data_IF_049262940877
#
_entry.id   IF_049262940877
#
_cell.length_a   1.000
_cell.length_b   1.000
_cell.length_c   1.000
_cell.angle_alpha   90.00
_cell.angle_beta   90.00
_cell.angle_gamma   90.00
#
_symmetry.space_group_name_H-M   'P 1'
#
loop_
_entity.id
_entity.type
_entity.pdbx_description
1 polymer ?
#
# COMPACT_ATOMS: atom_id res chain seq x y z
N UNK A 1 -14.06 4.31 -30.72
CA UNK A 1 -12.72 4.95 -31.28
C UNK A 1 -11.53 4.29 -31.08
N UNK A 2 -11.13 4.51 -32.42
CA UNK A 2 -9.58 3.68 -32.10
C UNK A 2 -8.41 4.64 -31.68
N UNK A 3 -7.75 3.55 -30.62
CA UNK A 3 -6.50 4.50 -30.05
C UNK A 3 -5.19 4.54 -30.43
N UNK A 4 -4.82 6.04 -30.21
CA UNK A 4 -3.72 6.34 -30.83
C UNK A 4 -2.68 5.56 -30.15
N UNK A 5 -1.45 5.30 -30.51
CA UNK A 5 -0.56 4.66 -29.56
C UNK A 5 0.66 4.87 -30.21
N UNK A 6 1.25 5.81 -29.45
CA UNK A 6 3.01 6.57 -29.46
C UNK A 6 3.91 6.04 -28.54
N UNK A 7 5.06 5.88 -28.83
CA UNK A 7 5.64 5.30 -28.14
C UNK A 7 7.19 6.09 -27.75
N UNK A 8 7.25 6.82 -26.61
CA UNK A 8 8.55 7.70 -26.29
C UNK A 8 9.92 7.51 -25.31
N UNK A 9 10.58 7.76 -25.83
CA UNK A 9 12.24 7.61 -24.95
C UNK A 9 12.34 8.55 -24.15
N UNK A 10 13.04 7.84 -22.67
CA UNK A 10 13.31 8.56 -21.84
C UNK A 10 13.71 10.35 -22.34
N UNK A 11 14.47 10.43 -23.30
CA UNK A 11 15.11 11.51 -23.32
C UNK A 11 14.10 13.16 -24.32
N UNK A 12 12.76 11.89 -24.76
CA UNK A 12 11.78 12.55 -25.49
C UNK A 12 10.77 13.52 -24.76
N UNK A 13 10.71 13.70 -24.02
CA UNK A 13 9.53 14.29 -22.97
C UNK A 13 9.33 15.40 -23.38
N UNK A 14 9.81 16.37 -23.89
CA UNK A 14 9.10 17.42 -24.55
C UNK A 14 8.61 17.10 -25.51
N UNK A 15 8.61 16.65 -26.48
CA UNK A 15 8.00 15.47 -27.66
C UNK A 15 6.55 14.79 -27.04
N UNK A 16 6.64 14.21 -25.93
CA UNK A 16 5.65 13.35 -24.96
C UNK A 16 4.51 14.88 -24.54
N UNK A 17 5.33 15.61 -24.24
CA UNK A 17 4.43 16.96 -23.89
C UNK A 17 3.99 17.60 -24.60
N UNK A 18 3.84 17.48 -26.12
CA UNK A 18 3.39 18.23 -27.33
C UNK A 18 2.13 17.12 -27.94
N UNK A 19 2.25 15.68 -27.76
CA UNK A 19 1.81 14.43 -27.89
C UNK A 19 0.24 14.61 -26.86
N UNK A 20 0.32 15.56 -25.75
CA UNK A 20 -1.13 15.56 -24.73
C UNK A 20 -1.81 14.40 -25.00
N UNK A 21 -0.65 12.97 -24.28
CA UNK A 21 -1.49 11.88 -24.16
C UNK A 21 -2.58 11.62 -22.76
N UNK A 22 -4.08 11.20 -23.36
CA UNK A 22 -4.92 10.74 -22.62
C UNK A 22 -4.52 9.95 -21.34
N UNK A 23 -3.26 9.04 -21.35
CA UNK A 23 -2.75 8.00 -20.68
C UNK A 23 -1.07 7.99 -21.17
N UNK A 24 -0.24 7.39 -19.79
CA UNK A 24 1.03 7.67 -19.83
C UNK A 24 1.10 6.17 -19.67
N UNK A 25 1.82 5.01 -20.27
CA UNK A 25 2.24 3.53 -19.58
C UNK A 25 4.40 3.93 -19.29
N UNK A 26 4.34 3.67 -18.18
CA UNK A 26 5.95 3.93 -18.14
C UNK A 26 6.35 2.58 -17.11
N UNK A 27 7.88 2.58 -17.16
CA UNK A 27 8.76 1.47 -16.43
C UNK A 27 9.61 2.71 -15.71
N UNK A 28 9.67 4.06 -15.62
CA UNK A 28 10.43 4.32 -15.09
C UNK A 28 9.84 5.78 -14.51
N UNK A 29 10.03 6.78 -13.65
CA UNK A 29 9.63 8.22 -13.10
C UNK A 29 9.84 9.25 -14.39
N UNK A 30 9.05 9.89 -14.55
CA UNK A 30 9.20 10.99 -15.28
C UNK A 30 9.37 12.18 -14.81
N UNK A 31 10.69 13.07 -15.25
CA UNK A 31 11.21 14.30 -14.45
C UNK A 31 10.44 15.28 -14.58
N UNK A 32 9.23 15.13 -15.18
CA UNK A 32 8.41 16.66 -15.89
C UNK A 32 6.86 16.31 -15.64
N UNK A 33 6.41 17.35 -14.61
CA UNK A 33 5.25 17.39 -14.32
C UNK A 33 4.26 17.38 -16.05
N UNK A 34 2.95 16.40 -15.68
CA UNK A 34 2.92 15.82 -16.94
C UNK A 34 1.02 15.91 -16.40
N UNK A 35 0.20 16.56 -17.46
CA UNK A 35 -1.25 16.17 -16.11
C UNK A 35 -2.24 14.89 -17.14
N UNK A 36 -1.56 14.10 -17.55
CA UNK A 36 -2.31 13.13 -18.15
C UNK A 36 -1.95 11.95 -16.91
N UNK A 37 -2.79 10.98 -16.60
CA UNK A 37 -2.74 9.98 -15.53
C UNK A 37 -1.72 8.99 -15.94
N UNK A 38 -0.50 8.68 -15.28
CA UNK A 38 0.43 7.96 -15.35
C UNK A 38 0.03 6.49 -14.68
N UNK A 39 -0.08 5.29 -15.50
CA UNK A 39 0.76 3.91 -14.75
C UNK A 39 2.04 3.51 -15.07
N UNK A 40 2.76 3.36 -13.46
CA UNK A 40 3.81 2.54 -13.32
C UNK A 40 3.65 0.81 -13.91
N UNK A 41 4.26 0.85 -14.54
CA UNK A 41 4.74 -0.77 -15.27
C UNK A 41 6.18 -1.37 -14.44
N UNK A 42 5.51 -2.63 -14.08
CA UNK A 42 7.24 -3.21 -13.74
C UNK A 42 7.91 -3.64 -14.55
N UNK A 43 7.08 -5.01 -14.96
CA UNK A 43 8.19 -5.73 -16.50
C UNK A 43 6.83 -6.12 -17.62
N UNK A 44 5.52 -6.34 -17.39
CA UNK A 44 4.65 -6.62 -17.86
C UNK A 44 3.26 -6.29 -16.92
N UNK A 45 2.01 -5.92 -17.69
CA UNK A 45 0.58 -5.34 -17.60
C UNK A 45 0.03 -6.45 -16.62
N UNK A 46 -0.23 -6.48 -15.37
CA UNK A 46 -1.00 -7.57 -14.80
C UNK A 46 -2.46 -7.33 -14.68
N UNK A 47 -3.23 -8.26 -14.44
CA UNK A 47 -4.36 -7.69 -14.24
C UNK A 47 -4.94 -6.73 -12.99
N UNK A 48 -4.42 -6.31 -12.65
CA UNK A 48 -4.36 -4.53 -11.70
C UNK A 48 -3.96 -3.67 -12.30
N UNK A 49 -3.05 -3.59 -13.47
CA UNK A 49 -2.71 -2.55 -14.02
C UNK A 49 -4.22 -2.77 -15.36
N UNK A 50 -4.60 -3.71 -15.66
CA UNK A 50 -5.82 -3.37 -16.43
C UNK A 50 -7.16 -2.91 -16.12
N UNK A 51 -7.23 -3.24 -14.25
CA UNK A 51 -8.16 -2.58 -13.63
C UNK A 51 -8.18 -1.09 -13.64
N UNK A 52 -6.70 -1.17 -13.51
CA UNK A 52 -6.57 0.61 -12.96
C UNK A 52 -6.91 1.58 -14.57
N UNK A 53 -6.48 0.93 -15.85
CA UNK A 53 -6.95 1.10 -17.00
C UNK A 53 -8.05 1.36 -17.29
N UNK A 54 -8.88 0.41 -16.75
CA UNK A 54 -10.45 0.49 -16.85
C UNK A 54 -11.09 1.79 -16.57
N UNK A 55 -10.65 1.52 -14.91
CA UNK A 55 -11.08 2.97 -13.70
C UNK A 55 -10.88 4.45 -14.75
N UNK A 56 -9.70 4.70 -14.98
CA UNK A 56 -9.10 5.76 -15.93
C UNK A 56 -9.86 6.05 -16.86
N UNK A 57 -9.93 5.16 -18.03
CA UNK A 57 -10.55 5.33 -19.35
C UNK A 57 -12.41 5.30 -18.68
N UNK A 58 -13.07 4.86 -18.02
CA UNK A 58 -14.23 5.32 -17.66
C UNK A 58 -14.74 6.70 -16.76
N UNK A 59 -13.54 7.37 -16.54
CA UNK A 59 -13.88 8.64 -15.50
C UNK A 59 -13.42 9.68 -16.69
N UNK A 60 -14.51 11.00 -16.56
CA UNK A 60 -14.49 12.05 -17.36
C UNK A 60 -13.88 13.28 -17.05
N UNK A 61 -13.73 13.09 -15.49
CA UNK A 61 -12.11 13.70 -14.52
C UNK A 61 -11.26 12.76 -14.03
N UNK A 62 -9.96 12.50 -14.10
CA UNK A 62 -9.22 11.88 -13.50
C UNK A 62 -8.55 12.99 -12.61
N UNK A 63 -8.84 12.62 -11.02
CA UNK A 63 -8.41 12.86 -10.23
C UNK A 63 -7.19 11.42 -9.20
N UNK A 64 -6.33 11.69 -9.43
CA UNK A 64 -5.08 9.81 -8.54
C UNK A 64 -6.37 9.91 -7.32
N UNK A 65 -6.49 10.80 -6.53
CA UNK A 65 -7.33 10.90 -5.00
C UNK A 65 -8.57 10.28 -5.10
N UNK A 66 -9.06 10.50 -6.02
CA UNK A 66 -10.49 9.59 -6.49
C UNK A 66 -10.60 8.19 -6.86
N UNK A 67 -9.07 8.19 -7.12
CA UNK A 67 -9.60 6.23 -7.37
C UNK A 67 -9.18 5.34 -6.01
N UNK A 68 -8.55 6.36 -5.08
CA UNK A 68 -8.58 5.70 -3.90
C UNK A 68 -9.70 5.74 -3.02
N UNK A 69 -10.86 6.69 -3.42
CA UNK A 69 -11.48 7.49 -2.44
C UNK A 69 -12.77 6.50 -2.72
N UNK A 70 -12.82 6.02 -4.41
CA UNK A 70 -14.14 5.60 -4.96
C UNK A 70 -14.02 3.85 -4.96
N UNK A 71 -12.88 3.20 -4.62
CA UNK A 71 -12.99 1.98 -5.08
C UNK A 71 -13.40 1.44 -3.44
N UNK A 72 -14.52 0.32 -3.00
CA UNK A 72 -14.99 -0.07 -2.17
C UNK A 72 -13.99 -1.47 -1.63
N UNK A 73 -13.13 -1.85 -2.75
CA UNK A 73 -12.02 -2.60 -2.27
C UNK A 73 -11.03 -2.40 -1.46
N UNK A 74 -11.00 -1.32 -1.65
CA UNK A 74 -9.25 -0.81 -1.01
C UNK A 74 -9.67 -0.54 0.53
N UNK A 75 -11.32 0.35 0.95
CA UNK A 75 -11.74 0.36 1.82
C UNK A 75 -12.28 -1.10 2.77
N UNK A 76 -12.72 -1.95 2.28
CA UNK A 76 -13.05 -3.29 2.75
C UNK A 76 -11.96 -3.96 3.26
N UNK A 77 -10.99 -3.58 3.71
CA UNK A 77 -9.73 -3.77 4.40
C UNK A 77 -9.84 -2.78 5.42
N UNK A 78 -10.06 -2.08 5.65
CA UNK A 78 -9.50 -0.74 6.78
C UNK A 78 -10.99 -1.01 7.62
N UNK A 79 -11.07 -1.09 8.97
CA UNK A 79 -12.44 -0.84 9.70
C UNK A 79 -12.00 0.17 11.09
N UNK A 80 -13.01 0.73 11.01
CA UNK A 80 -12.41 2.13 12.33
C UNK A 80 -12.50 1.24 13.63
N UNK A 81 -12.69 -0.18 13.84
CA UNK A 81 -12.43 -0.62 15.59
C UNK A 81 -10.99 -1.10 15.29
N UNK A 82 -10.24 -1.33 14.32
CA UNK A 82 -9.02 -1.90 13.81
C UNK A 82 -8.10 -0.37 13.54
N UNK A 83 -8.40 0.69 14.12
CA UNK A 83 -7.75 2.08 13.72
C UNK A 83 -7.38 2.59 14.89
N UNK A 84 -6.08 2.85 15.64
CA UNK A 84 -5.89 3.08 17.00
C UNK A 84 -5.04 4.06 17.19
N UNK A 85 -4.50 4.84 17.76
CA UNK A 85 -3.36 6.16 18.45
C UNK A 85 -3.53 5.22 19.88
N UNK A 86 -1.75 4.98 19.77
CA UNK A 86 -1.75 3.82 20.96
C UNK A 86 -0.08 4.77 21.80
N UNK A 87 0.20 4.47 22.73
CA UNK A 87 1.34 4.29 23.53
C UNK A 87 2.10 2.77 23.64
N UNK A 88 3.57 2.95 23.11
CA UNK A 88 4.09 2.14 23.07
C UNK A 88 5.28 2.27 23.51
N UNK A 89 6.28 1.11 24.37
CA UNK A 89 8.01 1.59 24.24
C UNK A 89 8.62 0.34 23.80
N UNK A 90 7.61 -0.23 23.16
CA UNK A 90 8.69 -1.61 22.01
C UNK A 90 7.74 -1.58 20.95
N UNK A 91 8.15 -2.42 19.75
CA UNK A 91 7.82 -3.26 18.76
C UNK A 91 6.71 -4.04 18.95
N UNK A 92 7.88 -5.38 19.99
CA UNK A 92 6.97 -6.39 20.16
C UNK A 92 5.88 -6.62 20.98
N UNK A 93 5.43 -5.52 21.78
CA UNK A 93 4.17 -5.20 22.81
C UNK A 93 3.44 -4.61 21.37
N UNK A 94 3.74 -3.80 20.59
CA UNK A 94 2.77 -3.40 19.46
C UNK A 94 2.22 -4.81 19.08
N UNK A 95 2.81 -5.77 18.19
CA UNK A 95 2.66 -7.06 17.61
C UNK A 95 1.63 -7.64 18.22
N UNK A 96 1.89 -8.03 19.74
CA UNK A 96 1.24 -9.20 20.66
C UNK A 96 0.18 -8.03 20.72
N UNK A 97 -0.27 -6.49 21.10
CA UNK A 97 -1.35 -6.20 21.50
C UNK A 97 -2.43 -6.36 19.58
N UNK A 98 -1.71 -6.13 19.00
CA UNK A 98 -2.13 -5.99 17.60
C UNK A 98 -3.15 -7.52 17.28
N UNK A 99 -2.34 -8.29 17.22
CA UNK A 99 -2.16 -9.44 16.83
C UNK A 99 -3.50 -10.18 17.34
N UNK A 100 -3.18 -10.23 18.92
CA UNK A 100 -4.06 -10.98 20.06
C UNK A 100 -5.59 -10.58 19.86
N UNK A 101 -5.54 -9.06 19.40
CA UNK A 101 -6.94 -8.24 18.93
C UNK A 101 -7.48 -9.18 17.50
N UNK A 102 -6.37 -9.29 16.80
CA UNK A 102 -7.32 -9.98 15.69
C UNK A 102 -7.44 -11.48 15.69
N UNK A 103 -6.81 -12.24 16.49
CA UNK A 103 -7.23 -13.61 17.03
C UNK A 103 -8.33 -13.29 18.11
N UNK A 104 -8.59 -12.30 19.00
CA UNK A 104 -10.17 -12.53 19.29
C UNK A 104 -11.35 -11.75 18.93
N UNK A 105 -10.94 -11.18 17.85
CA UNK A 105 -11.90 -10.59 16.76
C UNK A 105 -12.17 -11.93 15.88
N UNK A 106 -11.63 -12.71 15.69
CA UNK A 106 -11.48 -13.58 14.58
C UNK A 106 -11.37 -13.57 13.50
N UNK A 107 -10.49 -12.90 12.95
CA UNK A 107 -9.85 -12.28 11.96
C UNK A 107 -8.34 -12.98 11.67
N UNK A 108 -7.79 -13.08 12.92
CA UNK A 108 -6.44 -14.30 13.06
C UNK A 108 -6.63 -15.91 13.73
N UNK A 109 -6.43 -16.89 13.63
CA UNK A 109 -6.55 -18.05 13.90
C UNK A 109 -6.04 -18.11 15.53
N UNK A 110 -6.32 -19.02 16.04
CA UNK A 110 -5.45 -18.60 17.04
C UNK A 110 -3.70 -19.36 17.29
N UNK A 111 -2.52 -18.38 17.82
CA UNK A 111 -1.20 -18.68 17.52
C UNK A 111 -1.53 -17.45 16.55
N UNK A 112 -1.73 -16.55 15.69
CA UNK A 112 -1.65 -15.72 14.67
C UNK A 112 -0.80 -14.79 15.02
N UNK A 113 -0.34 -14.30 16.33
CA UNK A 113 0.70 -13.05 16.99
C UNK A 113 1.46 -14.43 16.80
N UNK A 114 2.22 -15.71 17.24
CA UNK A 114 3.34 -16.59 17.34
C UNK A 114 3.59 -16.19 15.68
N UNK A 115 3.08 -16.31 14.75
CA UNK A 115 3.41 -16.55 13.25
C UNK A 115 4.17 -15.63 12.83
N UNK A 116 3.16 -13.81 13.71
CA UNK A 116 3.93 -12.99 13.22
C UNK A 116 5.30 -12.77 13.52
N UNK A 117 5.22 -13.17 14.87
CA UNK A 117 6.62 -13.24 15.77
C UNK A 117 7.93 -13.95 15.30
N UNK A 118 7.21 -15.31 14.70
CA UNK A 118 7.86 -15.97 13.94
C UNK A 118 8.80 -15.08 12.64
N UNK A 119 7.78 -14.56 11.98
CA UNK A 119 8.50 -13.83 10.40
C UNK A 119 9.54 -12.65 11.23
N UNK A 120 8.97 -12.12 11.71
CA UNK A 120 9.65 -10.54 12.32
C UNK A 120 11.14 -11.25 13.05
N UNK A 121 11.50 -12.09 13.65
CA UNK A 121 12.37 -12.71 13.94
C UNK A 121 13.59 -13.58 12.30
N UNK A 122 12.90 -13.87 11.56
CA UNK A 122 14.00 -13.52 10.17
C UNK A 122 14.37 -12.18 9.54
N UNK A 123 13.50 -11.60 8.92
CA UNK A 123 13.63 -10.32 9.05
C UNK A 123 12.77 -9.08 9.29
N UNK A 124 13.55 -7.87 10.21
CA UNK A 124 12.34 -6.96 10.78
C UNK A 124 11.83 -6.44 9.30
N UNK A 125 10.66 -6.21 9.81
CA UNK A 125 9.48 -5.02 9.39
C UNK A 125 9.40 -3.36 9.41
N UNK A 126 10.35 -3.45 10.75
CA UNK A 126 10.12 -1.69 10.31
C UNK A 126 11.21 -1.52 9.33
N UNK A 127 10.88 -0.27 8.32
CA UNK A 127 11.11 0.25 7.52
C UNK A 127 11.55 1.16 7.68
N UNK A 128 12.61 1.99 6.66
CA UNK A 128 13.57 3.40 7.19
C UNK A 128 12.51 4.96 7.31
N UNK A 129 11.23 4.64 7.11
CA UNK A 129 10.61 6.16 7.39
C UNK A 129 9.39 5.76 8.39
N UNK A 130 9.39 5.54 9.52
CA UNK A 130 8.80 5.07 10.65
C UNK A 130 7.57 3.87 10.00
N UNK A 131 7.56 3.02 9.12
CA UNK A 131 6.70 2.57 9.06
C UNK A 131 6.74 1.12 8.87
N UNK A 132 5.73 0.51 9.76
CA UNK A 132 6.04 -1.21 10.15
C UNK A 132 4.95 -1.52 9.48
N UNK A 133 4.90 -3.32 9.11
CA UNK A 133 4.49 -4.23 8.51
C UNK A 133 4.65 -5.62 8.59
N UNK A 134 4.07 -5.80 9.73
CA UNK A 134 4.06 -7.21 10.78
C UNK A 134 3.10 -8.23 9.93
N UNK A 135 3.68 -9.10 9.51
CA UNK A 135 2.59 -9.92 9.25
C UNK A 135 3.04 -11.59 9.28
N UNK A 136 2.35 -12.32 9.23
CA UNK A 136 2.86 -14.02 9.01
C UNK A 136 3.66 -14.25 8.19
N UNK A 137 4.19 -15.45 7.76
CA UNK A 137 5.29 -16.23 6.39
C UNK A 137 3.75 -16.35 5.77
N UNK A 138 2.87 -17.32 6.03
CA UNK A 138 1.25 -17.83 5.51
C UNK A 138 0.37 -17.04 5.71
N UNK A 139 -0.58 -17.06 4.65
CA UNK A 139 -1.69 -16.64 4.57
C UNK A 139 -2.78 -17.07 6.23
N UNK A 140 -2.43 -16.87 6.83
CA UNK A 140 -3.23 -17.87 8.25
C UNK A 140 -4.45 -16.91 8.80
N UNK A 141 -4.58 -15.97 7.82
CA UNK A 141 -5.51 -14.81 8.51
C UNK A 141 -6.88 -15.61 8.06
N UNK A 142 -8.21 -15.68 8.68
CA UNK A 142 -9.26 -16.06 8.75
C UNK A 142 -10.26 -14.87 7.71
N UNK A 143 -10.23 -14.09 7.90
CA UNK A 143 -10.33 -12.70 6.92
C UNK A 143 -9.43 -11.77 6.70
N UNK A 144 -9.89 -11.17 5.50
CA UNK A 144 -8.53 -9.92 5.20
C UNK A 144 -9.05 -8.61 6.18
N UNK A 145 -8.11 -7.67 6.72
CA UNK A 145 -8.17 -6.94 7.34
C UNK A 145 -6.59 -6.37 7.14
N UNK A 146 -6.69 -5.09 7.60
CA UNK A 146 -5.59 -4.24 7.89
C UNK A 146 -5.82 -3.08 9.13
N UNK A 147 -5.25 -3.76 10.05
CA UNK A 147 -4.87 -3.17 11.42
C UNK A 147 -4.23 -2.44 11.49
N UNK A 148 -4.17 -0.90 11.98
CA UNK A 148 -3.41 0.29 11.78
C UNK A 148 -3.32 1.10 13.23
N UNK A 149 -2.08 1.37 13.77
CA UNK A 149 -1.79 1.63 14.81
C UNK A 149 -0.46 2.57 14.55
N UNK A 150 -0.80 4.12 15.26
CA UNK A 150 -0.53 5.11 15.25
C UNK A 150 0.09 5.41 16.57
N UNK A 151 1.41 5.79 16.32
CA UNK A 151 1.92 5.67 17.87
C UNK A 151 2.09 7.32 18.00
N UNK A 152 1.46 7.86 19.72
CA UNK A 152 1.40 8.89 20.15
C UNK A 152 2.88 9.28 20.14
N UNK A 153 3.46 9.24 20.42
CA UNK A 153 4.83 8.84 20.64
C UNK A 153 5.70 8.73 19.79
N UNK A 154 6.33 8.41 19.06
CA UNK A 154 7.45 8.02 18.02
C UNK A 154 8.70 7.34 18.94
N UNK A 155 9.01 5.92 18.82
CA UNK A 155 10.47 6.03 19.02
C UNK A 155 11.46 5.27 18.55
N UNK A 156 12.54 4.93 18.84
CA UNK A 156 13.44 4.29 17.89
C UNK A 156 14.28 3.03 18.88
N UNK A 157 13.39 1.98 18.05
CA UNK A 157 14.41 0.57 17.80
C UNK A 157 15.14 -0.02 17.05
N UNK A 158 16.18 -0.40 17.79
CA UNK A 158 17.63 -1.11 16.30
C UNK A 158 17.97 -0.07 15.33
N UNK A 159 17.95 1.01 15.60
CA UNK A 159 18.47 2.30 14.93
C UNK A 159 16.99 3.00 13.91
N UNK A 160 16.14 2.00 13.98
CA UNK A 160 15.06 2.65 13.41
C UNK A 160 13.75 3.36 14.29
N UNK A 161 12.94 4.47 13.70
CA UNK A 161 12.12 5.19 14.12
C UNK A 161 11.04 4.15 13.87
N UNK A 162 10.14 4.42 15.09
CA UNK A 162 8.87 3.86 14.75
C UNK A 162 7.95 4.61 15.36
N UNK A 163 6.66 4.98 14.20
CA UNK A 163 5.17 5.86 14.14
C UNK A 163 3.96 5.47 13.62
N UNK A 164 4.02 4.12 12.69
CA UNK A 164 3.14 3.88 12.48
C UNK A 164 3.15 2.15 11.65
N UNK A 165 2.04 1.46 12.66
CA UNK A 165 2.06 0.23 12.06
C UNK A 165 0.61 -0.37 11.38
N UNK A 166 0.91 -1.13 10.49
CA UNK A 166 0.07 -1.53 9.57
C UNK A 166 0.36 -3.25 9.57
N UNK A 167 -0.33 -3.56 10.77
CA UNK A 167 -0.88 -5.34 10.68
C UNK A 167 -1.31 -6.16 9.53
N UNK A 168 -0.93 -6.82 8.83
CA UNK A 168 -2.25 -7.19 7.61
C UNK A 168 -1.85 -8.75 7.57
#
# INVERSE_FOLDING_TARGET
PQAEVQTFSFLQQDELKTFQPDLIFTIMPLSQEIKAPIIYIKELLDDRDLVKIKQILQCEEYDPYTLIQDNPMYYSFFSKDFFKFIEADSYENIIWMMGQELEEKGYGKKGYTDLIFERESYVSTIYTNGVCIPHPLETDALKNMISVAILKKPFVQNGKEIKIVFMI
#
